data_IF_474759062751
#
_entry.id   IF_474759062751
#
_cell.length_a   1.000
_cell.length_b   1.000
_cell.length_c   1.000
_cell.angle_alpha   90.00
_cell.angle_beta   90.00
_cell.angle_gamma   90.00
#
_symmetry.space_group_name_H-M   'P 1'
#
loop_
_entity.id
_entity.type
_entity.pdbx_description
1 polymer ?
#
# COMPACT_ATOMS: atom_id res chain seq x y z
N UNK A 1 30.15 46.30 4.25
CA UNK A 1 29.21 46.04 4.46
C UNK A 1 28.38 44.91 3.04
N UNK A 2 26.88 44.73 3.87
CA UNK A 2 26.17 43.75 3.05
C UNK A 2 26.37 42.05 2.90
N UNK A 3 26.28 41.44 3.56
CA UNK A 3 25.37 40.19 3.80
C UNK A 3 24.50 40.31 3.02
N UNK A 4 24.37 39.59 2.03
CA UNK A 4 22.83 39.03 1.16
C UNK A 4 22.58 37.46 0.71
N UNK A 5 21.31 37.55 1.14
CA UNK A 5 20.86 35.97 0.67
C UNK A 5 21.04 34.88 1.05
N UNK A 6 21.55 34.61 2.21
CA UNK A 6 21.22 32.80 2.51
C UNK A 6 19.59 32.59 2.93
N UNK A 7 18.84 31.91 1.16
CA UNK A 7 17.32 31.71 1.16
C UNK A 7 17.62 31.00 2.55
N UNK A 8 16.26 31.12 2.53
CA UNK A 8 15.00 30.72 3.49
C UNK A 8 14.81 29.01 3.03
N UNK A 9 15.79 28.28 3.74
CA UNK A 9 14.94 27.04 3.79
C UNK A 9 14.07 26.74 4.43
N UNK A 10 12.80 26.32 4.15
CA UNK A 10 11.57 26.49 4.92
C UNK A 10 11.65 24.84 5.99
N UNK A 11 12.15 25.36 6.96
CA UNK A 11 11.79 24.23 8.20
C UNK A 11 10.36 24.18 8.39
N UNK A 12 10.56 22.71 7.81
CA UNK A 12 8.97 22.31 7.71
C UNK A 12 9.34 22.00 9.53
N UNK A 13 7.56 22.11 10.62
CA UNK A 13 7.73 22.45 11.48
C UNK A 13 7.62 20.84 11.88
N UNK A 14 8.44 20.18 13.35
CA UNK A 14 8.68 19.07 13.40
C UNK A 14 7.36 18.25 13.84
N UNK A 15 6.27 18.99 14.13
CA UNK A 15 4.70 18.67 14.41
C UNK A 15 3.95 18.28 13.74
N UNK A 16 4.30 19.01 12.33
CA UNK A 16 3.90 18.55 10.68
C UNK A 16 4.34 17.46 10.08
N UNK A 17 5.48 17.51 10.56
CA UNK A 17 6.40 15.67 9.70
C UNK A 17 5.87 14.35 10.59
N UNK A 18 5.42 14.78 11.96
CA UNK A 18 5.11 13.74 12.69
C UNK A 18 3.75 13.55 12.13
N UNK A 19 2.78 14.32 12.39
CA UNK A 19 1.49 14.55 11.78
C UNK A 19 1.55 13.79 10.43
N UNK A 20 1.89 14.02 9.20
CA UNK A 20 2.21 13.22 8.10
C UNK A 20 2.41 11.91 8.37
N UNK A 21 3.49 11.59 8.98
CA UNK A 21 4.00 10.22 9.06
C UNK A 21 2.89 9.57 9.73
N UNK A 22 2.12 9.89 11.07
CA UNK A 22 1.21 9.24 11.47
C UNK A 22 -0.15 8.88 10.84
N UNK A 23 -0.33 10.19 10.18
CA UNK A 23 -1.73 9.68 9.03
C UNK A 23 -1.06 8.71 7.95
N UNK A 24 -0.33 8.95 7.21
CA UNK A 24 0.09 7.90 5.86
C UNK A 24 0.63 6.13 7.14
N UNK A 25 1.02 6.33 8.46
CA UNK A 25 0.60 5.17 8.51
C UNK A 25 -0.50 4.63 8.88
N UNK A 26 -1.47 5.29 9.56
CA UNK A 26 -2.76 5.33 10.13
C UNK A 26 -3.58 4.51 8.51
N UNK A 27 -3.02 5.54 7.22
CA UNK A 27 -4.11 4.76 5.76
C UNK A 27 -3.14 3.36 5.35
N UNK A 28 -2.31 3.20 5.93
CA UNK A 28 -1.70 1.98 5.45
C UNK A 28 -2.14 0.59 6.10
N UNK A 29 -2.31 0.92 7.67
CA UNK A 29 -3.05 -0.08 8.49
C UNK A 29 -4.30 0.00 7.99
N UNK A 30 -5.15 1.12 7.67
CA UNK A 30 -6.55 0.82 7.19
C UNK A 30 -6.83 0.09 6.14
N UNK A 31 -5.77 -0.11 4.86
CA UNK A 31 -5.97 -0.48 3.89
C UNK A 31 -5.28 -1.92 3.60
N UNK A 32 -4.64 -2.54 4.75
CA UNK A 32 -4.06 -3.37 4.90
C UNK A 32 -5.33 -4.34 5.70
N UNK A 33 -5.98 -3.96 6.48
CA UNK A 33 -6.90 -4.71 7.68
C UNK A 33 -8.37 -4.21 6.23
N UNK A 34 -8.47 -3.57 5.43
CA UNK A 34 -9.39 -3.83 4.47
C UNK A 34 -9.52 -4.87 3.49
N UNK A 35 -7.76 -5.24 3.20
CA UNK A 35 -7.54 -6.46 2.41
C UNK A 35 -7.46 -7.13 3.17
N UNK A 36 -7.25 -7.72 4.34
CA UNK A 36 -7.56 -8.98 4.73
C UNK A 36 -8.59 -9.01 5.27
N UNK A 37 -10.07 -8.08 5.04
CA UNK A 37 -11.24 -8.00 5.43
C UNK A 37 -12.14 -8.94 4.37
N UNK A 38 -11.34 -7.96 3.04
CA UNK A 38 -11.83 -8.91 2.00
C UNK A 38 -11.39 -9.84 1.54
N UNK A 39 -10.23 -10.52 2.16
CA UNK A 39 -9.81 -11.80 1.92
C UNK A 39 -10.08 -12.54 2.76
N UNK A 40 -10.50 -12.37 4.04
CA UNK A 40 -11.85 -13.33 4.60
C UNK A 40 -12.90 -13.84 4.27
N UNK A 41 -13.96 -12.80 3.64
CA UNK A 41 -14.98 -12.93 3.65
C UNK A 41 -15.41 -12.88 2.05
N UNK A 42 -14.58 -12.60 1.19
CA UNK A 42 -14.95 -11.82 -0.03
C UNK A 42 -14.13 -12.91 -1.33
N UNK A 43 -12.55 -12.58 -1.48
CA UNK A 43 -12.44 -13.22 -2.36
C UNK A 43 -12.28 -14.80 -2.76
N UNK A 44 -12.07 -15.49 -1.62
CA UNK A 44 -12.47 -16.41 -1.63
C UNK A 44 -13.55 -17.50 -2.53
N UNK A 45 -14.40 -16.92 -2.52
CA UNK A 45 -16.01 -16.54 -3.13
C UNK A 45 -16.07 -15.88 -4.72
N UNK A 46 -15.09 -14.87 -5.10
CA UNK A 46 -15.29 -13.80 -5.73
C UNK A 46 -14.06 -14.59 -6.97
N UNK A 47 -13.15 -15.15 -6.56
CA UNK A 47 -11.92 -15.79 -7.39
C UNK A 47 -11.78 -16.95 -7.10
N UNK A 48 -12.30 -17.79 -6.51
CA UNK A 48 -11.92 -19.33 -6.38
C UNK A 48 -13.49 -20.01 -6.27
N UNK A 49 -14.24 -20.00 -7.23
CA UNK A 49 -15.51 -20.52 -7.00
C UNK A 49 -15.53 -21.76 -6.86
N UNK A 50 -14.95 -22.21 -8.04
CA UNK A 50 -15.07 -24.04 -7.94
C UNK A 50 -13.91 -24.63 -6.76
N UNK A 51 -13.10 -23.60 -6.19
CA UNK A 51 -12.71 -24.89 -5.05
C UNK A 51 -13.37 -24.98 -3.96
N UNK A 52 -13.30 -26.28 -3.10
CA UNK A 52 -13.84 -26.29 -1.56
C UNK A 52 -14.14 -25.17 -1.14
N UNK A 53 -14.45 -24.69 -0.27
CA UNK A 53 -14.62 -23.42 0.09
C UNK A 53 -13.67 -23.61 1.39
N UNK A 54 -12.90 -24.55 2.07
CA UNK A 54 -11.84 -24.25 2.37
C UNK A 54 -10.70 -23.64 2.29
N UNK A 55 -10.31 -24.45 0.61
CA UNK A 55 -9.27 -24.04 -0.26
C UNK A 55 -9.14 -22.82 -0.76
N UNK A 56 -10.72 -22.34 -0.85
CA UNK A 56 -10.65 -20.77 -1.46
C UNK A 56 -10.80 -19.67 -0.65
N UNK A 57 -10.86 -20.22 0.45
CA UNK A 57 -10.02 -19.32 1.63
C UNK A 57 -8.91 -18.94 2.21
N UNK A 58 -8.16 -20.17 1.60
CA UNK A 58 -6.65 -20.38 2.13
C UNK A 58 -5.99 -19.73 0.99
N UNK A 59 -6.41 -20.00 -0.23
CA UNK A 59 -5.89 -19.53 -1.31
C UNK A 59 -5.71 -18.32 -1.31
N UNK A 60 -7.08 -17.76 -0.72
CA UNK A 60 -7.29 -16.02 -0.52
C UNK A 60 -6.65 -15.43 0.59
N UNK A 61 -6.42 -15.76 1.66
CA UNK A 61 -5.25 -15.59 2.58
C UNK A 61 -3.80 -15.96 1.93
N UNK A 62 -3.45 -16.70 0.83
CA UNK A 62 -2.31 -16.94 0.61
C UNK A 62 -1.61 -15.17 0.11
N UNK A 63 -2.77 -15.27 -1.12
CA UNK A 63 -2.63 -14.01 -2.09
C UNK A 63 -2.07 -12.85 -0.53
N UNK A 64 -2.70 -12.86 -0.12
CA UNK A 64 -2.79 -11.87 1.61
C UNK A 64 -1.18 -12.24 1.77
N UNK A 65 -1.14 -13.45 2.43
CA UNK A 65 0.64 -13.52 2.65
C UNK A 65 2.03 -13.30 2.41
N UNK A 66 1.48 -13.46 0.21
CA UNK A 66 2.67 -12.43 -0.12
C UNK A 66 2.74 -11.22 -0.20
N UNK A 67 1.50 -10.63 -0.09
CA UNK A 67 1.76 -9.18 0.14
C UNK A 67 2.54 -8.86 1.94
N UNK A 68 3.06 -9.51 2.71
CA UNK A 68 3.72 -9.56 3.70
C UNK A 68 5.04 -9.81 3.48
N UNK A 69 5.70 -10.72 2.43
CA UNK A 69 6.81 -10.85 1.98
C UNK A 69 6.73 -9.35 0.79
N UNK A 70 6.09 -8.82 0.02
CA UNK A 70 6.41 -7.81 -0.45
C UNK A 70 7.00 -6.44 0.22
N UNK A 71 6.73 -6.56 1.29
CA UNK A 71 6.58 -4.97 2.52
C UNK A 71 8.31 -5.04 2.79
N UNK A 72 8.76 -5.89 2.94
CA UNK A 72 10.78 -6.34 3.16
C UNK A 72 11.11 -5.32 1.66
N UNK A 73 10.91 -6.64 1.06
CA UNK A 73 11.51 -6.01 -0.54
C UNK A 73 10.94 -4.52 -0.90
N UNK A 74 9.65 -3.99 -0.68
CA UNK A 74 9.32 -2.54 -0.57
C UNK A 74 10.28 -1.56 -0.06
N UNK A 75 10.42 -1.91 1.27
CA UNK A 75 10.96 -1.74 2.33
C UNK A 75 12.77 -1.38 2.04
N UNK A 76 13.14 -2.25 0.90
CA UNK A 76 14.48 -2.42 1.02
C UNK A 76 14.74 -1.28 -0.97
N UNK A 77 13.83 -1.15 -1.11
CA UNK A 77 13.42 -0.46 -2.58
C UNK A 77 13.32 0.73 -2.14
N UNK A 78 12.83 1.01 -1.73
CA UNK A 78 12.00 2.46 -1.69
C UNK A 78 12.79 2.46 -0.45
N UNK A 79 13.56 2.01 0.81
CA UNK A 79 14.74 2.54 1.58
C UNK A 79 15.42 3.43 0.69
N UNK A 80 16.22 2.51 -0.25
CA UNK A 80 17.30 3.08 -0.61
C UNK A 80 16.72 4.27 -1.90
N UNK A 81 15.58 4.46 -2.20
CA UNK A 81 15.67 5.43 -3.39
C UNK A 81 15.12 6.64 -2.63
N UNK A 82 14.76 6.18 -1.13
CA UNK A 82 14.52 7.46 -0.48
C UNK A 82 15.22 8.42 0.30
N UNK A 83 16.08 7.64 0.68
CA UNK A 83 17.55 8.63 0.86
C UNK A 83 18.03 9.19 -0.29
N UNK A 84 18.02 9.03 -1.54
CA UNK A 84 18.24 9.37 -2.46
C UNK A 84 17.13 10.69 -3.38
N UNK A 85 16.19 10.17 -3.60
CA UNK A 85 14.89 10.95 -3.93
C UNK A 85 14.11 12.30 -2.97
N UNK A 86 14.29 12.04 -1.80
CA UNK A 86 13.50 12.56 -0.64
C UNK A 86 12.37 12.18 -0.34
N UNK A 87 12.48 11.93 1.46
CA UNK A 87 11.01 11.38 2.06
C UNK A 87 9.55 11.76 1.65
N UNK A 88 9.54 12.78 1.36
CA UNK A 88 8.65 13.24 1.08
C UNK A 88 7.97 12.70 -0.03
N UNK A 89 8.69 12.84 -0.81
CA UNK A 89 8.17 12.35 -2.75
C UNK A 89 7.86 11.19 -2.64
N UNK A 90 8.51 10.08 -1.85
CA UNK A 90 8.43 8.42 -1.58
C UNK A 90 7.02 8.72 -1.09
N UNK A 91 6.53 8.80 -0.06
CA UNK A 91 5.78 8.88 1.13
C UNK A 91 4.36 8.89 0.13
N UNK A 92 4.53 9.79 -0.64
CA UNK A 92 3.29 10.48 -1.41
C UNK A 92 3.52 9.34 -2.70
N UNK A 93 4.56 8.66 -3.20
CA UNK A 93 4.63 7.85 -4.44
C UNK A 93 3.79 6.54 -3.59
N UNK A 94 4.27 5.94 -2.37
CA UNK A 94 4.28 5.21 -1.62
C UNK A 94 2.11 4.69 -1.47
N UNK A 95 1.74 6.04 -1.27
CA UNK A 95 0.19 6.16 -0.89
C UNK A 95 -0.51 5.93 -2.68
N UNK A 96 -0.09 6.52 -3.68
CA UNK A 96 -0.59 6.43 -4.75
C UNK A 96 -0.37 4.99 -5.46
N UNK A 97 0.29 4.11 -5.03
CA UNK A 97 0.74 2.61 -5.52
C UNK A 97 -0.26 2.21 -4.55
N UNK A 98 -0.39 2.38 -3.54
CA UNK A 98 -1.14 1.60 -2.72
C UNK A 98 -2.50 1.78 -3.01
N UNK A 99 -3.08 2.90 -2.75
CA UNK A 99 -4.41 3.12 -3.16
C UNK A 99 -4.66 2.69 -4.45
N UNK A 100 -3.74 2.95 -5.65
CA UNK A 100 -3.88 2.65 -6.90
C UNK A 100 -4.17 0.90 -7.18
N UNK A 101 -3.42 0.45 -6.38
CA UNK A 101 -3.63 -1.22 -6.15
C UNK A 101 -4.74 -1.43 -6.05
N UNK A 102 -5.46 -1.04 -5.04
CA UNK A 102 -6.37 -1.52 -4.21
C UNK A 102 -7.68 -0.84 -5.57
N UNK A 103 -7.72 -0.24 -5.62
CA UNK A 103 -8.40 0.60 -6.51
C UNK A 103 -8.74 -0.09 -7.40
N UNK A 104 -7.31 -0.98 -8.17
CA UNK A 104 -7.23 -1.55 -9.46
C UNK A 104 -7.54 -3.85 -8.97
N UNK A 105 -7.77 -3.94 -7.85
CA UNK A 105 -8.21 -5.08 -7.46
C UNK A 105 -9.78 -5.07 -7.32
N UNK A 106 -10.68 -3.61 -6.58
CA UNK A 106 -11.72 -3.61 -6.88
C UNK A 106 -12.24 -3.72 -8.31
N UNK A 107 -11.50 -3.11 -9.51
CA UNK A 107 -11.88 -3.17 -10.87
C UNK A 107 -11.30 -4.78 -11.68
N UNK A 108 -10.78 -5.17 -10.79
CA UNK A 108 -10.57 -6.65 -11.06
C UNK A 108 -11.74 -7.75 -11.86
N UNK A 109 -12.25 -7.84 -13.08
CA UNK A 109 -12.86 -8.13 -13.21
C UNK A 109 -13.43 -10.10 -12.47
N UNK A 110 -14.56 -10.34 -12.33
CA UNK A 110 -14.90 -11.54 -11.38
C UNK A 110 -15.06 -13.27 -12.37
N UNK A 111 -14.72 -14.19 -11.54
CA UNK A 111 -14.98 -15.66 -12.06
C UNK A 111 -16.32 -15.45 -13.00
N UNK A 112 -16.85 -14.67 -12.86
CA UNK A 112 -18.55 -15.10 -13.77
C UNK A 112 -18.33 -14.10 -15.30
N UNK A 113 -17.29 -13.22 -15.06
CA UNK A 113 -17.04 -12.00 -16.00
C UNK A 113 -15.66 -12.88 -17.28
N UNK A 114 -15.02 -13.69 -16.89
CA UNK A 114 -13.82 -14.11 -17.67
C UNK A 114 -13.55 -15.21 -17.55
N UNK A 115 -14.16 -16.29 -16.20
CA UNK A 115 -13.85 -18.07 -16.20
C UNK A 115 -12.56 -17.65 -15.68
N UNK A 116 -11.86 -18.26 -15.73
CA UNK A 116 -10.78 -18.74 -14.72
C UNK A 116 -9.18 -18.51 -15.49
N UNK A 117 -8.29 -17.13 -14.54
CA UNK A 117 -7.20 -16.63 -15.42
C UNK A 117 -6.32 -17.87 -14.34
#
# INVERSE_FOLDING_TARGET
MNASARGSAATSSLPRVVAASLIGTTIEWFDYFLYGTAAALVFGKLFFPNSDPLTGTLLSFLTYAIGFAARPLGALVFGHFGDRVGRKKLLVLSLLLMGGSTTAIGLLPTYDSVGAL
#
